data_IF_008899586754
#
_entry.id   IF_008899586754
#
_cell.length_a   1.000
_cell.length_b   1.000
_cell.length_c   1.000
_cell.angle_alpha   90.00
_cell.angle_beta   90.00
_cell.angle_gamma   90.00
#
_symmetry.space_group_name_H-M   'P 1'
#
loop_
_entity.id
_entity.type
_entity.pdbx_description
1 polymer ?
#
# COMPACT_ATOMS: atom_id res chain seq x y z
N UNK A 1 -5.29 13.52 12.04
CA UNK A 1 -5.51 12.68 11.23
C UNK A 1 -4.65 11.51 10.49
N UNK A 2 -4.42 10.62 11.72
CA UNK A 2 -3.55 9.47 11.79
C UNK A 2 -4.89 8.23 11.79
N UNK A 3 -4.55 7.21 10.87
CA UNK A 3 -5.11 5.91 11.15
C UNK A 3 -5.61 5.32 9.57
N UNK A 4 -4.55 5.65 8.80
CA UNK A 4 -4.78 4.49 7.65
C UNK A 4 -3.59 3.14 7.99
N UNK A 5 -4.95 2.32 8.08
CA UNK A 5 -4.34 0.68 8.62
C UNK A 5 -4.28 0.98 9.90
N UNK A 6 -4.85 1.42 10.68
CA UNK A 6 -4.79 1.15 12.03
C UNK A 6 -4.97 -0.17 12.80
N UNK A 7 -4.73 -0.76 13.78
CA UNK A 7 -4.86 -1.92 14.63
C UNK A 7 -5.13 -1.66 15.59
N UNK A 8 -6.88 -1.71 15.60
CA UNK A 8 -7.50 -1.40 16.39
C UNK A 8 -7.46 -2.50 17.89
N UNK A 9 -6.83 -1.41 19.03
CA UNK A 9 -6.53 -1.85 20.25
C UNK A 9 -7.87 -2.52 21.14
N UNK A 10 -7.66 -3.21 21.90
CA UNK A 10 -8.89 -4.19 22.72
C UNK A 10 -10.00 -3.17 23.18
N UNK A 11 -9.61 -1.76 23.56
CA UNK A 11 -10.29 -0.74 24.08
C UNK A 11 -10.72 0.02 22.92
N UNK A 12 -10.22 0.13 21.81
CA UNK A 12 -11.28 0.80 20.55
C UNK A 12 -12.02 -0.20 20.21
N UNK A 13 -12.02 -1.65 20.16
CA UNK A 13 -12.89 -2.28 19.65
C UNK A 13 -14.47 -2.63 20.76
N UNK A 14 -13.87 -2.14 21.81
CA UNK A 14 -15.16 -2.04 22.84
C UNK A 14 -16.24 -0.88 22.52
N UNK A 15 -16.12 0.53 21.68
CA UNK A 15 -16.36 1.46 21.42
C UNK A 15 -16.60 1.07 20.17
N UNK A 16 -16.37 0.65 18.82
CA UNK A 16 -16.73 -0.03 17.92
C UNK A 16 -18.14 -1.10 17.79
N UNK A 17 -18.05 -2.05 18.56
CA UNK A 17 -19.17 -3.17 18.54
C UNK A 17 -20.42 -2.47 20.11
N UNK A 18 -20.09 -1.40 20.51
CA UNK A 18 -21.53 -0.99 21.59
C UNK A 18 -22.36 -0.61 20.13
N UNK A 19 -22.57 -0.35 18.86
CA UNK A 19 -23.92 0.31 18.51
C UNK A 19 -24.64 -1.03 18.08
N UNK A 20 -23.78 -2.27 18.35
CA UNK A 20 -24.31 -3.71 17.71
C UNK A 20 -25.29 -4.17 19.00
N UNK A 21 -24.93 -4.08 20.24
CA UNK A 21 -25.67 -4.23 21.45
C UNK A 21 -26.95 -3.27 21.79
N UNK A 22 -26.86 -1.77 20.73
CA UNK A 22 -27.71 -1.31 20.77
C UNK A 22 -29.33 -1.38 19.72
N UNK A 23 -28.62 -2.22 18.86
CA UNK A 23 -30.04 -2.81 18.06
C UNK A 23 -30.57 -3.82 18.75
N UNK A 24 -31.67 -3.91 18.18
CA UNK A 24 -32.69 -4.85 18.52
C UNK A 24 -32.76 -6.29 18.86
N UNK A 25 -31.59 -7.08 18.59
CA UNK A 25 -31.46 -8.41 18.52
C UNK A 25 -31.21 -9.06 19.74
N UNK A 26 -31.94 -9.89 20.70
CA UNK A 26 -31.59 -10.00 22.16
C UNK A 26 -30.89 -11.76 21.56
N UNK A 27 -30.26 -12.03 20.76
CA UNK A 27 -29.59 -13.31 20.30
C UNK A 27 -28.46 -12.82 19.65
N UNK A 28 -27.63 -13.24 20.07
CA UNK A 28 -26.22 -13.18 19.45
C UNK A 28 -25.32 -14.40 19.77
N UNK A 29 -24.59 -14.18 18.21
CA UNK A 29 -23.96 -15.81 17.96
C UNK A 29 -22.77 -15.12 17.60
N UNK A 30 -21.62 -15.90 18.05
CA UNK A 30 -19.99 -15.64 17.63
C UNK A 30 -19.79 -16.89 16.84
N UNK A 31 -19.62 -16.68 15.97
CA UNK A 31 -18.79 -18.26 15.27
C UNK A 31 -17.25 -17.62 15.18
N UNK A 32 -16.28 -18.60 15.99
CA UNK A 32 -14.95 -18.83 16.22
C UNK A 32 -14.05 -19.55 14.92
N UNK A 33 -13.54 -19.16 14.82
CA UNK A 33 -12.34 -19.83 13.85
C UNK A 33 -10.97 -20.14 14.09
N UNK A 34 -9.92 -20.78 14.09
CA UNK A 34 -8.87 -20.43 14.51
C UNK A 34 -7.60 -19.80 13.33
N UNK A 35 -7.87 -19.71 12.78
CA UNK A 35 -7.37 -18.85 11.64
C UNK A 35 -8.53 -18.07 10.55
N UNK A 36 -7.85 -16.61 10.83
CA UNK A 36 -8.94 -16.00 9.48
C UNK A 36 -8.16 -14.33 9.38
N UNK A 37 -7.85 -14.34 8.22
CA UNK A 37 -7.37 -12.78 7.44
C UNK A 37 -8.56 -12.08 6.93
N UNK A 38 -8.57 -11.24 6.44
CA UNK A 38 -8.86 -9.84 5.75
C UNK A 38 -8.81 -10.28 4.12
N UNK A 39 -7.79 -10.82 4.25
CA UNK A 39 -6.85 -11.41 2.41
C UNK A 39 -7.13 -12.80 2.49
N UNK A 40 -7.89 -13.67 3.03
CA UNK A 40 -8.01 -15.36 2.97
C UNK A 40 -9.69 -14.52 1.61
N UNK A 41 -10.81 -13.75 2.24
CA UNK A 41 -11.93 -13.92 1.51
C UNK A 41 -11.69 -13.31 -0.10
N UNK A 42 -10.44 -12.11 -0.29
CA UNK A 42 -10.17 -11.95 -1.63
C UNK A 42 -9.21 -13.28 -2.33
N UNK A 43 -8.06 -13.57 -1.42
CA UNK A 43 -7.40 -15.00 -1.68
C UNK A 43 -8.26 -16.51 -2.83
N UNK A 44 -8.99 -16.33 -1.71
CA UNK A 44 -9.71 -17.54 -1.52
C UNK A 44 -11.33 -17.34 -2.45
N UNK A 45 -11.61 -16.70 -2.59
CA UNK A 45 -12.62 -15.81 -3.55
C UNK A 45 -12.44 -16.41 -5.04
N UNK A 46 -10.76 -16.15 -5.69
CA UNK A 46 -10.69 -16.44 -6.84
C UNK A 46 -10.22 -17.51 -7.42
N UNK A 47 -10.09 -18.52 -6.35
CA UNK A 47 -9.34 -19.78 -6.31
C UNK A 47 -10.64 -21.15 -6.90
N UNK A 48 -9.81 -21.17 -8.29
CA UNK A 48 -10.39 -22.50 -9.30
C UNK A 48 -11.11 -23.61 -9.36
N UNK A 49 -12.29 -23.38 -8.39
CA UNK A 49 -13.24 -24.52 -8.48
C UNK A 49 -14.78 -23.26 -8.61
N UNK A 50 -15.90 -24.25 -8.86
CA UNK A 50 -17.24 -23.68 -9.79
C UNK A 50 -18.20 -23.41 -8.15
N UNK A 51 -16.98 -23.54 -6.80
CA UNK A 51 -17.99 -23.48 -5.62
C UNK A 51 -17.32 -22.63 -4.45
N UNK A 52 -17.84 -21.44 -4.51
CA UNK A 52 -17.20 -20.11 -3.54
C UNK A 52 -17.11 -20.77 -2.01
N UNK A 53 -16.27 -20.69 -1.10
CA UNK A 53 -15.89 -21.30 -0.15
C UNK A 53 -16.83 -20.46 1.04
N UNK A 54 -17.48 -19.45 0.64
CA UNK A 54 -18.31 -18.60 1.81
C UNK A 54 -19.24 -17.93 1.45
N UNK A 55 -20.25 -19.06 0.32
CA UNK A 55 -21.28 -18.67 -0.44
C UNK A 55 -22.21 -18.44 1.15
N UNK A 56 -22.23 -18.70 1.90
CA UNK A 56 -23.53 -18.90 3.15
C UNK A 56 -22.87 -17.16 4.46
N UNK A 57 -21.90 -17.45 4.76
CA UNK A 57 -21.52 -16.12 4.95
C UNK A 57 -21.73 -14.91 4.26
N UNK A 58 -21.44 -15.44 2.64
CA UNK A 58 -21.92 -14.13 1.63
C UNK A 58 -23.26 -13.67 1.59
N UNK A 59 -24.12 -14.88 1.49
CA UNK A 59 -25.88 -14.36 1.62
C UNK A 59 -26.16 -14.32 2.77
N UNK A 60 -25.47 -14.04 4.68
CA UNK A 60 -25.51 -13.48 5.70
C UNK A 60 -25.09 -12.23 5.64
N UNK A 61 -23.92 -11.38 4.76
CA UNK A 61 -23.46 -10.84 4.36
C UNK A 61 -24.26 -9.25 4.01
N UNK A 62 -25.59 -9.70 3.80
CA UNK A 62 -26.25 -8.02 2.78
C UNK A 62 -25.81 -7.19 4.31
N UNK A 63 -26.17 -7.79 5.57
CA UNK A 63 -25.84 -6.77 7.01
C UNK A 63 -24.63 -6.44 6.75
N UNK A 64 -23.27 -6.72 6.28
CA UNK A 64 -22.27 -6.55 6.85
C UNK A 64 -21.45 -5.44 5.87
N UNK A 65 -22.21 -5.52 4.64
CA UNK A 65 -21.78 -4.31 3.31
C UNK A 65 -21.95 -2.92 4.16
N UNK A 66 -22.95 -2.98 5.32
CA UNK A 66 -23.43 -1.68 5.44
C UNK A 66 -22.71 -1.14 6.66
N UNK A 67 -22.01 -2.26 7.56
CA UNK A 67 -21.11 -1.92 8.65
C UNK A 67 -19.78 -1.38 7.97
N UNK A 68 -19.19 -2.24 7.08
CA UNK A 68 -17.62 -1.91 6.29
C UNK A 68 -18.12 -0.60 5.66
N UNK A 69 -19.34 0.44 5.11
CA UNK A 69 -19.26 1.10 4.84
C UNK A 69 -19.55 2.06 5.50
N UNK A 70 -19.83 2.14 6.88
CA UNK A 70 -19.69 2.84 7.73
C UNK A 70 -18.58 2.93 8.37
N UNK A 71 -17.67 2.17 8.18
CA UNK A 71 -15.99 2.23 8.93
C UNK A 71 -15.15 2.48 7.60
N UNK A 72 -15.41 2.22 6.46
CA UNK A 72 -14.95 2.88 5.22
C UNK A 72 -15.14 4.70 5.54
N UNK A 73 -16.65 4.62 5.71
CA UNK A 73 -16.83 6.65 5.94
C UNK A 73 -15.79 7.21 6.94
N UNK A 74 -15.49 6.45 7.82
CA UNK A 74 -15.19 6.60 9.23
C UNK A 74 -13.52 7.05 9.26
N UNK A 75 -12.76 6.10 8.10
CA UNK A 75 -11.70 5.41 7.72
C UNK A 75 -11.19 7.10 6.58
N UNK A 76 -9.89 7.54 6.75
CA UNK A 76 -9.10 8.47 6.31
C UNK A 76 -8.70 8.35 4.99
N UNK A 77 -8.96 6.92 4.79
CA UNK A 77 -8.48 6.45 2.74
C UNK A 77 -9.55 4.91 2.99
N UNK A 78 -9.86 4.53 1.71
CA UNK A 78 -10.44 3.52 1.39
C UNK A 78 -9.45 2.57 0.44
N UNK A 79 -8.47 2.77 0.94
CA UNK A 79 -7.22 1.68 0.14
C UNK A 79 -7.15 0.75 0.91
N UNK A 80 -6.33 1.26 2.82
CA UNK A 80 -6.26 0.05 3.98
C UNK A 80 -7.41 -0.37 5.00
N UNK A 81 -7.64 -1.41 4.96
CA UNK A 81 -9.15 -1.58 6.04
C UNK A 81 -8.63 -1.96 7.19
N UNK A 82 -9.20 -1.57 8.42
CA UNK A 82 -8.67 -1.22 9.77
C UNK A 82 -8.42 -3.11 10.14
N UNK A 83 -7.36 -3.25 11.07
CA UNK A 83 -7.52 -4.83 11.37
C UNK A 83 -7.35 -4.67 13.03
N UNK A 84 -7.65 -5.86 13.72
CA UNK A 84 -8.07 -6.30 14.86
C UNK A 84 -6.60 -6.70 15.64
N UNK A 85 -6.09 -6.32 16.61
CA UNK A 85 -5.16 -7.24 17.45
C UNK A 85 -5.38 -8.50 17.63
N UNK A 86 -4.50 -9.54 17.49
CA UNK A 86 -4.79 -11.07 17.85
C UNK A 86 -4.96 -11.06 19.33
N UNK A 87 -4.28 -10.02 20.15
CA UNK A 87 -4.28 -10.13 21.64
C UNK A 87 -6.06 -9.77 21.76
N UNK A 88 -6.25 -8.51 21.30
CA UNK A 88 -7.71 -8.18 21.80
C UNK A 88 -8.72 -9.21 21.37
N UNK A 89 -8.52 -9.93 20.36
CA UNK A 89 -9.73 -11.19 19.97
C UNK A 89 -9.67 -11.87 21.54
N UNK A 90 -8.68 -12.15 21.99
CA UNK A 90 -8.56 -13.21 23.25
C UNK A 90 -9.54 -12.74 24.09
N UNK A 91 -9.76 -11.29 24.31
CA UNK A 91 -10.42 -10.50 25.61
C UNK A 91 -11.83 -10.53 24.64
N UNK A 92 -12.02 -10.74 23.44
CA UNK A 92 -13.46 -10.76 22.96
C UNK A 92 -14.59 -11.01 23.97
N UNK A 93 -14.16 -12.28 24.27
CA UNK A 93 -15.46 -13.39 24.87
C UNK A 93 -15.62 -12.87 26.31
N UNK A 94 -14.70 -12.04 26.93
CA UNK A 94 -14.88 -11.49 28.30
C UNK A 94 -15.32 -10.67 28.50
N UNK A 95 -15.18 -9.86 27.35
CA UNK A 95 -15.60 -8.01 27.05
C UNK A 95 -17.31 -8.49 26.50
N UNK A 96 -17.64 -9.36 25.92
CA UNK A 96 -19.35 -9.94 25.60
C UNK A 96 -20.14 -10.37 26.70
N UNK A 97 -19.25 -11.14 26.92
CA UNK A 97 -19.67 -11.62 29.10
C UNK A 97 -19.72 -10.11 30.25
N UNK A 98 -19.18 -9.59 30.01
CA UNK A 98 -18.99 -7.98 31.19
C UNK A 98 -19.94 -7.62 30.38
N UNK A 99 -20.48 -6.71 29.27
CA UNK A 99 -21.02 -5.92 28.43
C UNK A 99 -22.88 -6.48 28.83
N UNK A 100 -23.12 -7.33 29.07
CA UNK A 100 -24.25 -7.63 29.40
C UNK A 100 -24.96 -9.51 30.49
N UNK A 101 -26.37 -9.09 30.63
CA UNK A 101 -26.76 -10.65 31.91
C UNK A 101 -26.94 -11.38 30.77
N UNK A 102 -25.96 -12.20 29.80
CA UNK A 102 -26.38 -13.18 28.68
C UNK A 102 -26.36 -14.66 29.08
N UNK A 103 -26.91 -15.25 28.73
CA UNK A 103 -27.26 -17.19 28.78
C UNK A 103 -26.21 -17.38 27.94
N UNK A 104 -24.44 -17.83 28.35
CA UNK A 104 -24.23 -18.42 27.09
C UNK A 104 -24.12 -19.75 27.28
N UNK A 105 -24.38 -20.32 26.04
CA UNK A 105 -24.63 -21.63 25.27
C UNK A 105 -22.82 -21.60 24.62
N UNK A 106 -22.10 -23.10 25.02
CA UNK A 106 -21.31 -23.19 24.37
C UNK A 106 -21.54 -24.28 23.40
N UNK A 107 -21.23 -24.16 22.05
CA UNK A 107 -22.03 -25.66 20.96
C UNK A 107 -20.50 -26.14 20.71
N UNK A 108 -19.93 -27.36 21.05
CA UNK A 108 -18.77 -27.70 20.46
C UNK A 108 -19.17 -29.41 19.98
N UNK A 109 -20.55 -29.56 20.12
CA UNK A 109 -20.83 -30.43 19.21
C UNK A 109 -22.09 -29.91 18.12
N UNK A 110 -22.02 -30.05 17.04
CA UNK A 110 -22.99 -29.55 15.64
C UNK A 110 -24.31 -29.75 16.05
N UNK A 111 -24.91 -30.27 16.77
CA UNK A 111 -26.31 -30.71 16.84
C UNK A 111 -27.25 -29.97 17.65
N UNK A 112 -28.19 -29.19 16.72
CA UNK A 112 -28.86 -27.90 16.44
C UNK A 112 -30.21 -27.95 17.62
N UNK A 113 -30.43 -29.71 18.10
CA UNK A 113 -31.46 -29.72 18.66
C UNK A 113 -31.41 -29.38 20.41
N UNK A 114 -30.21 -29.01 20.71
CA UNK A 114 -30.08 -28.42 22.22
C UNK A 114 -30.16 -27.28 22.33
N UNK A 115 -30.79 -26.45 21.15
CA UNK A 115 -30.95 -24.77 21.61
C UNK A 115 -32.22 -24.69 22.09
N UNK A 116 -32.32 -24.40 22.78
CA UNK A 116 -33.13 -23.68 23.86
C UNK A 116 -32.84 -22.20 23.90
N UNK A 117 -33.30 -21.62 23.04
CA UNK A 117 -33.41 -20.10 22.86
C UNK A 117 -34.64 -19.19 24.01
N UNK A 118 -34.07 -18.91 25.19
CA UNK A 118 -34.87 -18.89 26.35
C UNK A 118 -35.60 -17.19 25.36
N UNK A 119 -36.67 -16.87 25.65
CA UNK A 119 -37.49 -15.47 25.92
C UNK A 119 -37.02 -14.19 26.55
N UNK A 120 -37.07 -15.01 28.07
CA UNK A 120 -36.62 -13.91 28.72
C UNK A 120 -35.52 -13.04 29.07
N UNK A 121 -33.94 -13.87 29.02
CA UNK A 121 -32.68 -13.18 28.72
C UNK A 121 -32.42 -13.10 27.78
N UNK A 122 -31.06 -11.96 26.97
CA UNK A 122 -30.30 -12.00 25.67
C UNK A 122 -29.80 -13.45 26.22
N UNK A 123 -29.60 -14.08 24.88
CA UNK A 123 -28.80 -15.21 24.36
C UNK A 123 -27.14 -15.35 24.07
N UNK A 124 -26.32 -15.61 24.50
CA UNK A 124 -24.94 -15.68 23.88
C UNK A 124 -24.60 -16.59 23.13
N UNK A 125 -24.30 -17.03 22.14
CA UNK A 125 -24.21 -18.37 21.32
C UNK A 125 -22.83 -18.61 20.86
N UNK A 126 -22.00 -19.23 21.67
CA UNK A 126 -20.70 -19.53 21.24
C UNK A 126 -20.72 -20.74 20.22
N UNK A 127 -20.34 -20.29 18.91
CA UNK A 127 -20.07 -21.57 18.12
C UNK A 127 -18.67 -21.72 17.45
N UNK A 128 -17.74 -22.88 17.89
CA UNK A 128 -16.02 -23.00 17.24
C UNK A 128 -16.60 -23.81 16.32
N UNK A 129 -15.74 -23.47 15.12
CA UNK A 129 -15.80 -24.16 14.51
C UNK A 129 -14.30 -24.75 14.43
N UNK A 130 -14.32 -25.84 13.13
CA UNK A 130 -13.16 -26.86 13.03
C UNK A 130 -12.10 -25.94 13.15
N UNK A 131 -11.13 -26.74 13.81
CA UNK A 131 -9.47 -25.66 14.01
C UNK A 131 -9.12 -26.78 12.30
N UNK A 132 -8.21 -26.46 11.71
CA UNK A 132 -7.65 -26.66 10.67
C UNK A 132 -5.68 -26.27 11.10
N UNK A 133 -5.21 -28.03 10.64
CA UNK A 133 -4.34 -27.98 11.21
C UNK A 133 -3.15 -26.90 10.14
N UNK A 134 -1.96 -26.31 10.72
CA UNK A 134 -1.78 -24.90 10.18
C UNK A 134 -0.26 -25.43 9.01
N UNK A 135 -0.72 -26.15 8.48
CA UNK A 135 0.50 -27.30 7.35
C UNK A 135 0.03 -28.08 6.72
N UNK A 136 -0.90 -28.26 5.82
CA UNK A 136 -1.45 -28.77 4.99
C UNK A 136 -1.99 -28.30 3.49
N UNK A 137 -2.08 -28.75 2.34
CA UNK A 137 -1.74 -28.18 1.53
C UNK A 137 -3.34 -27.17 1.08
N UNK A 138 -2.85 -25.95 0.27
CA UNK A 138 -3.95 -25.36 -0.37
C UNK A 138 -5.53 -25.59 -0.18
N UNK A 139 -5.38 -26.79 -1.21
CA UNK A 139 -7.21 -27.42 -1.25
C UNK A 139 -7.29 -28.03 0.06
N UNK A 140 -6.28 -28.42 1.16
CA UNK A 140 -7.51 -28.97 2.28
C UNK A 140 -7.94 -27.88 3.57
N UNK A 141 -7.31 -26.70 2.89
CA UNK A 141 -7.65 -25.46 3.78
C UNK A 141 -9.06 -24.82 2.89
N UNK A 142 -8.73 -24.86 1.73
CA UNK A 142 -10.38 -24.63 1.17
C UNK A 142 -11.53 -25.34 1.16
N UNK A 143 -11.37 -26.92 1.20
CA UNK A 143 -12.61 -27.76 1.84
C UNK A 143 -13.08 -27.86 3.38
N UNK A 144 -11.88 -27.27 3.91
CA UNK A 144 -12.03 -27.28 5.55
C UNK A 144 -12.72 -26.04 5.50
N UNK A 145 -12.67 -24.67 5.40
CA UNK A 145 -13.59 -23.97 5.23
C UNK A 145 -15.00 -23.77 4.20
N UNK A 146 -14.85 -24.43 3.35
CA UNK A 146 -16.69 -24.85 2.85
C UNK A 146 -17.23 -25.43 3.73
N UNK A 147 -16.69 -26.73 4.38
CA UNK A 147 -17.23 -27.62 5.23
C UNK A 147 -18.01 -26.82 6.17
N UNK A 148 -17.06 -25.66 7.26
CA UNK A 148 -16.90 -24.66 8.02
C UNK A 148 -18.18 -23.48 7.77
N UNK A 149 -18.57 -23.10 6.51
CA UNK A 149 -19.78 -22.22 5.64
C UNK A 149 -21.07 -23.65 5.78
N UNK A 150 -20.75 -24.83 5.18
CA UNK A 150 -21.84 -25.61 5.25
C UNK A 150 -22.61 -25.65 6.66
N UNK A 151 -21.91 -25.27 8.01
CA UNK A 151 -22.22 -25.12 9.46
C UNK A 151 -23.27 -23.90 9.75
N UNK A 152 -22.30 -22.90 9.37
CA UNK A 152 -23.27 -21.51 9.20
C UNK A 152 -24.34 -21.81 8.83
N UNK A 153 -24.25 -22.03 7.30
CA UNK A 153 -25.59 -22.09 6.49
C UNK A 153 -26.96 -22.95 7.09
N UNK A 154 -26.41 -24.27 7.53
CA UNK A 154 -27.40 -24.80 8.53
C UNK A 154 -27.96 -24.38 9.90
N UNK A 155 -26.74 -23.39 10.63
CA UNK A 155 -27.42 -22.90 12.18
C UNK A 155 -27.94 -22.25 11.71
N UNK A 156 -27.78 -21.30 10.79
CA UNK A 156 -28.65 -19.65 10.61
C UNK A 156 -29.96 -19.79 9.81
N UNK A 157 -30.04 -21.07 8.85
CA UNK A 157 -31.30 -20.88 8.28
C UNK A 157 -32.38 -21.85 9.40
N UNK A 158 -31.60 -22.77 10.39
CA UNK A 158 -32.55 -23.05 12.01
C UNK A 158 -32.99 -22.13 12.34
N UNK A 159 -32.36 -21.24 12.79
CA UNK A 159 -32.53 -19.86 13.91
C UNK A 159 -33.84 -19.06 12.97
N UNK A 160 -33.61 -18.87 11.37
CA UNK A 160 -34.25 -18.48 10.63
C UNK A 160 -35.70 -19.13 10.08
N UNK A 161 -35.91 -20.35 10.55
CA UNK A 161 -36.94 -21.02 10.07
C UNK A 161 -37.90 -21.17 11.91
N UNK A 162 -36.98 -20.88 12.57
CA UNK A 162 -37.72 -21.08 14.21
C UNK A 162 -38.23 -19.09 14.14
N UNK A 163 -38.19 -18.40 13.57
CA UNK A 163 -38.57 -17.19 13.66
C UNK A 163 -37.54 -16.34 14.62
N UNK A 164 -36.48 -16.32 14.90
CA UNK A 164 -35.36 -16.07 16.22
C UNK A 164 -34.55 -14.90 15.33
N UNK A 165 -35.15 -13.56 15.60
CA UNK A 165 -34.28 -12.10 15.29
C UNK A 165 -32.90 -13.04 16.06
N UNK A 166 -31.72 -12.61 15.19
CA UNK A 166 -30.32 -13.16 15.97
C UNK A 166 -29.49 -12.04 14.55
N UNK A 167 -28.21 -11.24 15.28
CA UNK A 167 -26.86 -10.30 15.13
C UNK A 167 -25.93 -11.81 15.36
N UNK A 168 -25.43 -11.73 14.05
CA UNK A 168 -23.88 -12.89 13.94
C UNK A 168 -22.52 -11.75 13.98
N UNK A 169 -21.53 -12.50 14.88
CA UNK A 169 -20.18 -11.60 14.48
C UNK A 169 -19.06 -13.35 13.78
N UNK A 170 -18.37 -13.40 13.33
CA UNK A 170 -18.16 -13.88 12.52
C UNK A 170 -16.00 -13.59 12.78
N UNK A 171 -15.31 -14.18 13.48
CA UNK A 171 -14.00 -14.01 14.07
C UNK A 171 -13.38 -14.98 14.27
N UNK A 172 -11.72 -14.83 14.47
CA UNK A 172 -10.76 -15.86 14.22
C UNK A 172 -10.21 -15.45 15.69
N UNK A 173 -9.58 -16.37 16.15
CA UNK A 173 -8.65 -16.73 17.48
C UNK A 173 -7.42 -15.70 16.95
N UNK A 174 -6.49 -16.11 15.68
CA UNK A 174 -5.47 -15.85 15.09
C UNK A 174 -5.59 -15.21 13.74
N UNK A 175 -4.93 -14.09 13.15
CA UNK A 175 -4.71 -14.27 12.08
C UNK A 175 -4.43 -15.41 11.13
N UNK A 176 -4.79 -15.44 9.95
CA UNK A 176 -4.09 -16.41 9.22
C UNK A 176 -2.83 -16.10 8.15
N UNK A 177 -2.28 -15.10 8.08
CA UNK A 177 -1.66 -13.64 7.63
C UNK A 177 -1.36 -13.15 8.49
N UNK A 178 -0.27 -12.63 8.77
CA UNK A 178 0.79 -12.03 9.54
C UNK A 178 0.69 -10.34 8.62
N UNK A 179 -0.44 -9.55 8.42
CA UNK A 179 -0.21 -8.44 8.07
C UNK A 179 0.79 -8.06 8.11
N UNK A 180 2.06 -7.74 7.57
CA UNK A 180 3.34 -7.22 7.59
C UNK A 180 3.05 -5.45 8.28
N UNK A 181 3.40 -5.72 9.45
CA UNK A 181 3.38 -4.34 9.95
C UNK A 181 3.83 -3.22 9.26
N UNK A 182 2.45 -2.69 8.80
CA UNK A 182 3.33 -1.27 7.79
C UNK A 182 3.97 -0.19 8.88
N UNK A 183 5.04 -0.58 10.13
CA UNK A 183 5.77 0.26 10.54
C UNK A 183 6.87 0.48 9.78
N UNK A 184 6.84 0.03 7.79
CA UNK A 184 7.60 0.60 6.94
C UNK A 184 6.65 1.20 6.04
N UNK A 185 5.63 2.12 6.12
CA UNK A 185 5.23 2.77 4.84
C UNK A 185 5.99 3.08 4.40
N UNK A 186 7.62 3.01 4.53
CA UNK A 186 8.28 2.96 3.57
C UNK A 186 8.40 2.27 2.10
N UNK A 187 7.55 0.76 2.33
CA UNK A 187 7.13 0.08 1.08
C UNK A 187 5.79 -0.10 0.78
N UNK A 188 5.12 0.86 0.26
CA UNK A 188 4.16 1.35 -0.56
C UNK A 188 4.82 2.18 -2.08
N UNK A 189 5.73 1.19 -2.33
CA UNK A 189 6.91 1.32 -3.51
C UNK A 189 5.53 1.34 -4.38
N UNK A 190 5.20 1.81 -5.75
CA UNK A 190 4.72 1.97 -6.88
C UNK A 190 5.52 0.50 -7.92
N UNK A 191 5.22 -0.72 -7.29
CA UNK A 191 6.15 -1.71 -7.69
C UNK A 191 5.03 -2.68 -8.54
N UNK A 192 5.00 -2.34 -9.59
CA UNK A 192 4.45 -3.29 -10.84
C UNK A 192 5.74 -4.58 -11.28
N UNK A 193 5.49 -5.34 -10.64
CA UNK A 193 5.68 -6.88 -10.80
C UNK A 193 7.80 -6.99 -10.38
N UNK A 194 8.28 -6.05 -9.84
CA UNK A 194 9.52 -6.05 -9.04
C UNK A 194 9.39 -7.10 -8.09
N UNK A 195 10.57 -8.16 -8.59
CA UNK A 195 10.72 -9.24 -7.44
C UNK A 195 11.27 -8.92 -6.49
N UNK A 196 10.85 -9.25 -5.16
CA UNK A 196 11.25 -8.79 -3.58
C UNK A 196 12.69 -9.09 -3.71
N UNK A 197 13.81 -8.37 -3.85
CA UNK A 197 14.88 -8.70 -3.64
C UNK A 197 15.23 -8.38 -1.83
N UNK A 198 15.05 -9.88 -1.60
CA UNK A 198 15.53 -9.79 0.33
C UNK A 198 16.48 -9.26 0.49
N UNK A 199 16.91 -7.70 0.56
CA UNK A 199 18.08 -6.97 1.02
C UNK A 199 18.20 -7.68 2.44
N UNK A 200 19.32 -8.44 2.93
CA UNK A 200 19.36 -8.96 4.05
C UNK A 200 20.26 -7.76 5.13
N UNK A 201 20.48 -6.68 4.91
CA UNK A 201 21.12 -5.97 5.51
C UNK A 201 20.62 -4.69 5.82
N UNK A 202 19.43 -4.04 6.31
CA UNK A 202 18.80 -2.90 6.57
C UNK A 202 19.09 -2.67 7.90
N UNK A 203 20.22 -1.51 7.33
CA UNK A 203 20.57 -0.60 8.51
C UNK A 203 19.61 0.51 8.49
N UNK A 204 20.13 1.67 9.73
CA UNK A 204 18.66 2.45 10.04
C UNK A 204 19.39 3.50 9.24
N UNK A 205 18.27 4.42 8.61
CA UNK A 205 18.92 5.33 8.12
C UNK A 205 19.53 6.47 8.90
N UNK A 206 20.55 7.48 8.15
CA UNK A 206 21.14 8.68 8.96
C UNK A 206 19.94 9.77 9.15
N UNK A 207 20.13 10.07 10.14
CA UNK A 207 19.21 11.41 10.61
C UNK A 207 20.10 12.70 11.31
N UNK A 208 19.45 13.68 11.25
CA UNK A 208 20.36 14.35 11.60
C UNK A 208 19.58 15.37 12.34
N UNK A 209 19.52 15.74 13.98
CA UNK A 209 18.78 16.28 14.71
C UNK A 209 19.15 17.48 15.12
N UNK A 210 17.90 18.27 14.98
CA UNK A 210 18.12 20.02 15.90
C UNK A 210 18.02 20.05 16.70
N UNK A 211 18.56 19.60 17.68
CA UNK A 211 17.45 19.65 18.98
C UNK A 211 17.01 18.41 19.69
N UNK A 212 15.42 18.91 19.86
CA UNK A 212 14.64 18.02 20.05
C UNK A 212 13.99 17.07 19.15
N UNK A 213 14.12 17.78 17.45
CA UNK A 213 13.63 16.92 16.30
C UNK A 213 14.58 16.63 14.87
N UNK A 214 14.14 15.22 14.57
CA UNK A 214 14.79 15.18 13.32
C UNK A 214 14.45 16.15 12.00
N UNK A 215 15.66 16.74 11.83
CA UNK A 215 14.91 17.60 10.37
C UNK A 215 15.62 17.09 9.06
N UNK A 216 16.75 16.07 9.31
CA UNK A 216 16.62 15.48 7.68
C UNK A 216 17.00 14.03 7.85
N UNK A 217 16.40 13.22 7.24
CA UNK A 217 17.04 11.59 7.10
C UNK A 217 17.20 11.42 5.57
N UNK A 218 18.28 10.75 5.83
CA UNK A 218 19.00 9.83 4.69
C UNK A 218 19.05 8.62 4.71
N UNK A 219 19.14 8.16 3.56
CA UNK A 219 19.47 6.56 3.12
C UNK A 219 19.69 6.49 1.89
N UNK A 220 20.74 5.29 1.56
CA UNK A 220 21.09 4.53 0.72
C UNK A 220 21.61 3.26 0.67
N UNK A 221 21.54 2.63 -0.62
CA UNK A 221 21.65 0.92 -0.66
C UNK A 221 23.19 1.12 -0.35
N UNK A 222 23.71 1.83 -1.24
CA UNK A 222 24.98 2.21 -2.12
C UNK A 222 25.15 3.38 -2.47
N UNK A 223 26.62 4.42 -1.85
CA UNK A 223 26.64 5.57 -1.67
C UNK A 223 28.31 5.33 -2.02
N UNK A 224 28.74 5.61 -3.71
CA UNK A 224 30.04 5.39 -4.05
C UNK A 224 30.35 6.58 -4.69
N UNK A 225 31.77 6.98 -5.17
CA UNK A 225 31.94 8.04 -5.43
C UNK A 225 33.32 7.70 -6.09
N UNK A 226 33.85 8.17 -7.83
CA UNK A 226 34.81 8.23 -8.40
C UNK A 226 35.55 9.58 -8.71
N UNK A 227 37.06 9.13 -8.12
CA UNK A 227 38.21 10.62 -8.29
C UNK A 227 38.52 10.16 -9.72
N UNK A 228 38.87 11.45 -10.30
CA UNK A 228 39.83 11.62 -11.61
C UNK A 228 39.82 9.60 -12.71
N UNK A 229 38.43 9.13 -12.41
CA UNK A 229 38.21 8.12 -13.34
C UNK A 229 38.99 6.33 -12.73
N UNK A 230 39.51 6.95 -11.79
CA UNK A 230 40.55 5.98 -10.87
C UNK A 230 40.84 5.55 -9.82
N UNK A 231 39.85 6.58 -9.17
CA UNK A 231 39.60 6.54 -7.54
C UNK A 231 38.30 5.75 -7.29
N UNK A 232 37.77 4.70 -6.62
CA UNK A 232 36.90 4.31 -6.34
C UNK A 232 37.02 4.89 -4.77
N UNK A 233 35.81 5.14 -4.44
CA UNK A 233 35.56 5.50 -2.88
C UNK A 233 34.24 5.12 -2.62
N UNK A 234 33.92 4.28 -1.93
CA UNK A 234 32.58 3.67 -0.88
C UNK A 234 32.62 3.98 0.38
N UNK A 235 31.69 5.17 0.57
CA UNK A 235 31.06 5.69 1.83
C UNK A 235 29.89 5.01 2.38
N UNK A 236 29.32 4.08 2.16
CA UNK A 236 28.37 2.96 1.97
C UNK A 236 28.28 2.74 3.60
N UNK A 237 29.33 1.91 3.98
CA UNK A 237 29.63 1.46 5.51
C UNK A 237 30.34 2.34 6.21
N UNK A 238 30.65 3.35 5.91
CA UNK A 238 30.85 4.62 6.82
C UNK A 238 30.21 5.43 7.10
N UNK A 239 29.06 5.52 6.42
CA UNK A 239 27.95 6.52 6.50
C UNK A 239 26.66 6.00 7.06
N UNK A 240 26.66 4.37 6.97
CA UNK A 240 25.50 3.73 7.59
C UNK A 240 25.45 2.73 8.81
N UNK A 241 26.34 1.82 8.40
CA UNK A 241 26.93 0.71 9.23
C UNK A 241 27.68 1.40 10.58
N UNK A 242 29.09 1.98 10.32
CA UNK A 242 30.01 2.48 11.44
C UNK A 242 29.38 3.88 11.98
N UNK A 243 28.53 4.56 10.83
CA UNK A 243 28.31 5.72 11.33
C UNK A 243 29.41 7.07 12.03
N UNK A 244 30.31 6.97 11.15
CA UNK A 244 31.75 7.59 11.54
C UNK A 244 31.94 8.67 9.98
N UNK A 245 30.72 9.35 10.24
CA UNK A 245 31.00 10.80 9.37
C UNK A 245 30.52 11.58 10.48
N UNK A 246 30.75 12.87 9.97
CA UNK A 246 30.62 14.11 10.89
C UNK A 246 29.51 15.05 9.95
N UNK A 247 28.55 15.20 10.59
CA UNK A 247 27.42 15.19 10.19
C UNK A 247 27.15 17.43 11.04
N UNK A 248 28.45 17.33 11.64
CA UNK A 248 28.10 18.81 12.69
C UNK A 248 27.71 20.20 11.29
N UNK A 249 28.37 20.66 10.51
CA UNK A 249 27.69 21.26 9.30
C UNK A 249 26.83 21.38 8.52
N UNK A 250 25.63 20.19 9.54
CA UNK A 250 24.38 20.28 8.32
C UNK A 250 23.08 21.24 9.03
N UNK A 251 23.01 21.96 8.00
CA UNK A 251 22.02 23.30 8.52
C UNK A 251 20.71 22.80 7.97
N UNK A 252 19.61 23.34 9.28
CA UNK A 252 18.07 23.18 9.32
C UNK A 252 17.94 24.43 9.37
N UNK A 253 16.72 24.80 8.53
CA UNK A 253 16.09 25.61 8.57
C UNK A 253 14.43 25.07 7.60
N UNK A 254 13.50 26.37 7.70
CA UNK A 254 11.94 25.64 7.51
C UNK A 254 12.01 26.49 6.01
N UNK A 255 13.09 26.90 5.21
CA UNK A 255 13.50 27.13 4.14
C UNK A 255 14.38 26.50 3.24
N UNK A 256 15.71 26.53 4.02
CA UNK A 256 16.88 26.04 2.85
C UNK A 256 17.11 24.75 4.12
N UNK A 257 17.59 23.88 3.67
CA UNK A 257 18.20 22.28 4.56
C UNK A 257 19.33 22.35 3.78
N UNK A 258 20.46 22.22 4.77
CA UNK A 258 21.94 21.64 4.21
C UNK A 258 22.34 19.96 4.73
N UNK A 259 22.40 19.26 4.04
CA UNK A 259 23.19 18.08 4.69
C UNK A 259 24.29 17.88 4.32
N UNK A 260 25.32 18.15 5.36
CA UNK A 260 26.93 18.24 5.08
C UNK A 260 27.31 16.74 5.75
N UNK A 261 27.58 16.01 5.32
CA UNK A 261 28.72 14.79 5.40
C UNK A 261 29.73 14.78 4.83
N UNK A 262 30.91 14.66 6.22
CA UNK A 262 32.31 15.23 6.33
C UNK A 262 32.86 13.91 6.99
N UNK A 263 34.09 13.28 6.00
CA UNK A 263 34.92 11.97 6.24
C UNK A 263 36.43 12.59 6.16
N UNK A 264 36.79 12.01 7.08
CA UNK A 264 38.39 11.83 7.55
C UNK A 264 38.99 10.67 7.06
N UNK A 265 39.64 10.95 6.06
CA UNK A 265 40.78 10.16 5.07
C UNK A 265 39.66 9.01 4.64
N UNK A 266 39.06 9.00 3.79
CA UNK A 266 38.17 7.52 2.73
C UNK A 266 38.93 7.34 2.21
N UNK A 267 39.85 7.26 1.81
CA UNK A 267 41.29 7.16 0.92
C UNK A 267 42.63 7.53 0.79
N UNK A 268 43.12 6.31 0.51
CA UNK A 268 44.44 6.84 0.50
C UNK A 268 44.95 8.06 -0.62
N UNK A 269 46.04 9.25 -0.18
CA UNK A 269 45.57 10.49 -1.46
C UNK A 269 44.85 11.70 -0.82
N UNK A 270 43.11 11.48 -0.32
CA UNK A 270 42.45 12.29 0.16
C UNK A 270 42.32 12.45 1.49
N UNK A 271 42.55 13.42 2.73
CA UNK A 271 42.58 14.03 3.42
C UNK A 271 41.94 14.38 4.35
N UNK A 272 40.59 14.79 3.65
CA UNK A 272 38.93 15.36 4.32
C UNK A 272 37.89 15.08 2.70
N UNK A 273 36.95 14.61 2.83
CA UNK A 273 36.19 14.84 1.92
C UNK A 273 35.00 14.93 2.20
N UNK A 274 34.02 16.37 2.38
CA UNK A 274 32.59 17.13 2.48
C UNK A 274 31.76 17.09 1.26
N UNK A 275 30.90 16.28 1.87
CA UNK A 275 29.86 16.31 0.78
C UNK A 275 28.40 17.12 1.25
N UNK A 276 27.68 17.76 0.13
CA UNK A 276 26.61 18.72 0.98
C UNK A 276 25.53 18.39 0.03
N UNK A 277 24.42 17.94 0.42
CA UNK A 277 22.99 18.61 0.05
C UNK A 277 22.89 19.27 -0.34
N UNK A 278 22.29 20.58 -0.70
CA UNK A 278 21.33 21.41 -0.57
C UNK A 278 19.71 21.33 -0.99
N UNK A 279 19.26 21.78 -0.30
CA UNK A 279 17.75 21.16 -0.35
C UNK A 279 16.94 22.41 0.04
N UNK A 280 15.64 23.03 -0.77
CA UNK A 280 14.76 23.91 -0.11
C UNK A 280 13.51 24.09 -0.76
N UNK A 281 13.01 24.32 0.54
CA UNK A 281 11.55 24.35 0.31
C UNK A 281 10.59 25.80 -0.19
N UNK A 282 9.88 25.54 -1.22
CA UNK A 282 8.84 27.01 -2.36
C UNK A 282 7.92 26.38 -2.73
N UNK A 283 6.36 27.00 -1.86
CA UNK A 283 5.52 27.29 -2.09
C UNK A 283 5.14 27.52 -3.57
N UNK A 284 4.65 26.37 -3.97
CA UNK A 284 4.06 26.67 -5.23
C UNK A 284 2.34 27.02 -5.80
N UNK A 285 2.42 27.81 -6.08
CA UNK A 285 0.61 28.65 -6.37
C UNK A 285 0.02 27.46 -7.34
N UNK A 286 0.81 27.26 -8.27
CA UNK A 286 -0.06 26.26 -9.07
C UNK A 286 -0.81 24.85 -8.68
N UNK A 287 0.20 24.29 -7.45
CA UNK A 287 -0.16 22.99 -6.42
C UNK A 287 -0.79 23.39 -5.62
N UNK A 288 -0.52 24.89 -5.05
CA UNK A 288 -1.24 25.31 -4.07
C UNK A 288 -0.44 24.49 -2.61
N UNK A 289 0.82 23.90 -2.55
CA UNK A 289 1.70 23.26 -2.14
C UNK A 289 2.93 23.61 -1.94
N UNK A 290 3.85 23.19 -0.93
CA UNK A 290 5.12 23.39 -0.05
C UNK A 290 5.62 21.81 -1.40
N UNK A 291 6.86 22.70 -1.82
CA UNK A 291 8.02 21.54 -2.45
C UNK A 291 9.40 21.75 -2.15
N UNK A 292 10.08 20.15 -1.73
CA UNK A 292 10.95 20.28 -1.60
C UNK A 292 11.95 20.08 -2.54
N UNK A 293 13.19 20.79 -3.07
CA UNK A 293 13.61 20.19 -4.06
C UNK A 293 15.26 20.21 -3.61
N UNK A 294 16.16 19.23 -3.99
CA UNK A 294 17.61 19.21 -4.09
C UNK A 294 17.87 19.99 -4.85
N UNK A 295 18.65 21.37 -4.96
CA UNK A 295 18.90 22.12 -6.02
C UNK A 295 20.59 21.47 -6.46
N UNK A 296 21.46 21.35 -5.34
CA UNK A 296 22.56 20.73 -6.06
C UNK A 296 23.58 20.52 -5.10
N UNK A 297 24.18 19.24 -5.21
CA UNK A 297 25.26 18.41 -4.57
C UNK A 297 26.40 19.24 -4.53
N UNK A 298 27.30 19.32 -3.94
CA UNK A 298 28.68 20.08 -3.80
C UNK A 298 29.69 19.00 -3.21
N UNK A 299 30.45 18.66 -3.64
CA UNK A 299 31.91 17.94 -2.99
C UNK A 299 33.16 18.81 -2.94
N UNK A 300 33.17 18.97 -1.68
CA UNK A 300 34.67 19.32 -1.26
C UNK A 300 35.48 18.75 -0.89
N UNK A 301 36.98 18.55 -1.39
CA UNK A 301 38.11 17.87 -1.43
C UNK A 301 39.25 18.49 -0.63
N UNK A 302 39.73 17.91 0.55
CA UNK A 302 40.63 18.62 1.12
C UNK A 302 40.68 20.28 1.62
N UNK A 303 39.48 20.97 1.92
CA UNK A 303 39.12 22.08 1.76
C UNK A 303 39.08 23.16 0.44
N UNK A 304 40.13 22.98 -0.58
CA UNK A 304 40.68 23.50 -1.54
C UNK A 304 39.85 23.15 -2.97
N UNK A 305 39.40 21.67 -3.20
CA UNK A 305 38.58 21.37 -4.91
C UNK A 305 37.20 21.50 -4.59
N UNK A 306 37.11 22.62 -4.65
CA UNK A 306 34.98 22.34 -4.50
C UNK A 306 34.52 22.20 -5.96
N UNK A 307 33.42 20.96 -6.53
CA UNK A 307 32.57 20.31 -7.07
C UNK A 307 31.31 20.88 -6.91
N UNK A 308 30.85 21.10 -8.03
CA UNK A 308 29.09 21.56 -7.69
C UNK A 308 28.23 20.76 -9.13
N UNK A 309 27.28 19.38 -8.49
CA UNK A 309 26.56 19.46 -9.46
C UNK A 309 25.02 20.03 -9.12
N UNK A 310 24.34 20.44 -10.38
CA UNK A 310 23.06 21.32 -10.63
C UNK A 310 22.41 19.39 -10.86
N UNK A 311 20.81 19.68 -10.03
CA UNK A 311 20.47 18.15 -10.05
C UNK A 311 18.49 18.87 -10.92
N UNK A 312 18.76 17.55 -12.27
CA UNK A 312 17.65 17.61 -13.35
C UNK A 312 16.38 17.58 -13.01
N UNK A 313 16.31 16.92 -12.26
CA UNK A 313 14.50 16.42 -11.54
C UNK A 313 14.44 16.17 -10.13
N UNK A 314 14.40 16.47 -9.19
CA UNK A 314 14.83 15.88 -7.67
C UNK A 314 13.65 16.42 -7.04
N UNK A 315 12.84 16.34 -6.95
CA UNK A 315 11.58 17.37 -6.09
C UNK A 315 10.37 16.39 -5.59
N UNK A 316 9.99 16.95 -4.24
CA UNK A 316 8.58 16.12 -3.78
C UNK A 316 7.86 17.00 -3.07
N UNK A 317 6.68 17.13 -2.50
CA UNK A 317 6.13 17.61 -1.84
C UNK A 317 6.28 17.68 -0.38
N UNK A 318 6.89 18.68 0.28
CA UNK A 318 7.49 18.97 1.82
C UNK A 318 6.71 18.18 2.75
N UNK A 319 5.48 17.59 2.54
CA UNK A 319 5.56 16.23 3.49
C UNK A 319 5.97 14.80 3.19
N UNK A 320 6.49 14.56 2.41
CA UNK A 320 6.72 13.12 1.45
C UNK A 320 8.73 13.04 1.27
N UNK A 321 9.07 12.20 1.14
CA UNK A 321 10.35 12.08 0.90
C UNK A 321 10.46 11.44 -0.29
N UNK A 322 11.83 12.24 -0.62
CA UNK A 322 12.04 11.23 -2.10
C UNK A 322 12.90 10.37 -2.27
N UNK A 323 12.65 9.19 -3.66
CA UNK A 323 12.97 8.39 -3.49
C UNK A 323 13.26 8.38 -5.42
N UNK A 324 14.64 7.41 -4.92
CA UNK A 324 14.91 7.03 -6.69
C UNK A 324 15.83 5.92 -6.42
N UNK A 325 15.71 5.20 -7.75
CA UNK A 325 17.07 3.51 -7.17
C UNK A 325 17.97 3.80 -8.05
N UNK A 326 18.13 4.94 -8.74
CA UNK A 326 19.66 5.03 -9.07
C UNK A 326 19.64 6.67 -9.58
N UNK A 327 20.93 7.16 -8.92
CA UNK A 327 20.96 8.86 -9.03
C UNK A 327 22.63 8.99 -9.39
N UNK A 328 23.08 9.66 -10.18
CA UNK A 328 24.28 9.56 -10.51
C UNK A 328 24.68 10.70 -11.96
N UNK A 329 26.18 10.71 -12.34
CA UNK A 329 26.53 11.34 -13.28
C UNK A 329 25.94 10.59 -14.72
N UNK A 330 25.70 9.57 -14.96
CA UNK A 330 25.45 9.11 -15.68
C UNK A 330 24.61 9.60 -16.55
N UNK A 331 24.12 9.12 -18.15
CA UNK A 331 22.67 9.82 -18.50
C UNK A 331 22.24 8.68 -18.64
N UNK A 332 22.18 7.47 -18.29
CA UNK A 332 21.39 6.55 -17.88
C UNK A 332 20.67 6.54 -16.62
N UNK A 333 21.16 7.35 -15.78
CA UNK A 333 20.13 7.37 -14.51
C UNK A 333 18.87 7.94 -14.76
N UNK A 334 17.24 7.95 -13.92
CA UNK A 334 16.78 9.05 -13.98
C UNK A 334 16.88 10.15 -13.86
N UNK A 335 17.62 10.37 -11.93
CA UNK A 335 17.87 10.97 -11.73
C UNK A 335 19.42 11.76 -11.52
N UNK A 336 19.73 12.52 -12.14
CA UNK A 336 20.88 13.03 -13.15
C UNK A 336 21.60 14.23 -12.04
N UNK A 337 22.49 14.00 -11.73
CA UNK A 337 23.55 15.06 -11.27
C UNK A 337 24.49 15.80 -12.77
N UNK A 338 24.28 17.00 -13.22
CA UNK A 338 25.12 17.46 -13.94
C UNK A 338 26.49 18.51 -13.40
N UNK A 339 27.19 17.58 -13.41
CA UNK A 339 28.19 18.95 -13.31
C UNK A 339 28.64 20.42 -13.47
N UNK A 340 28.41 20.94 -13.08
CA UNK A 340 27.85 22.61 -13.27
C UNK A 340 29.51 23.24 -13.28
N UNK A 341 30.73 22.81 -12.74
CA UNK A 341 32.41 23.33 -12.96
C UNK A 341 33.17 22.15 -13.34
N UNK A 342 34.40 22.76 -13.85
CA UNK A 342 35.33 21.85 -14.18
C UNK A 342 36.09 20.83 -13.48
N UNK A 343 35.86 21.04 -12.37
CA UNK A 343 36.23 20.34 -11.09
C UNK A 343 35.48 19.01 -11.01
N UNK A 344 34.08 19.59 -11.00
CA UNK A 344 32.59 18.60 -10.80
C UNK A 344 32.70 17.34 -12.29
N UNK A 345 33.12 17.44 -13.68
CA UNK A 345 33.66 16.67 -14.20
C UNK A 345 34.38 15.74 -13.91
N UNK A 346 35.82 15.82 -13.18
CA UNK A 346 36.67 14.57 -12.71
C UNK A 346 36.26 13.81 -11.77
N UNK A 347 34.72 14.16 -11.54
CA UNK A 347 33.79 13.37 -10.37
C UNK A 347 32.85 12.51 -10.59
N UNK A 348 32.60 11.21 -10.94
CA UNK A 348 31.09 10.50 -10.95
C UNK A 348 30.73 9.98 -9.18
N UNK A 349 29.29 9.73 -9.62
CA UNK A 349 28.63 9.91 -8.15
C UNK A 349 27.82 8.61 -8.47
N UNK A 350 27.77 7.89 -7.63
CA UNK A 350 26.90 6.43 -7.95
C UNK A 350 25.94 6.48 -6.78
N UNK A 351 24.66 6.59 -6.63
CA UNK A 351 23.91 6.45 -5.48
C UNK A 351 22.43 5.20 -5.86
N UNK A 352 22.73 4.55 -4.87
CA UNK A 352 21.45 3.35 -5.41
C UNK A 352 20.80 3.35 -4.25
N UNK A 353 19.43 3.17 -4.19
CA UNK A 353 17.97 3.34 -3.66
C UNK A 353 18.10 4.75 -2.62
N UNK A 354 18.90 5.77 -3.34
CA UNK A 354 18.46 6.92 -2.42
C UNK A 354 17.06 6.92 -1.99
N UNK A 355 16.71 7.66 -0.85
CA UNK A 355 15.75 7.91 -0.13
C UNK A 355 16.30 9.32 0.88
N UNK A 356 15.71 10.26 0.49
CA UNK A 356 16.15 11.48 1.25
C UNK A 356 14.91 12.77 1.50
N UNK A 357 14.49 12.62 2.80
CA UNK A 357 13.70 13.82 3.18
C UNK A 357 14.42 14.94 4.18
N UNK A 358 13.88 16.69 4.11
CA UNK A 358 14.84 17.35 4.74
C UNK A 358 13.69 18.37 5.40
N UNK A 359 12.22 17.80 4.81
CA UNK A 359 11.33 19.04 5.84
C UNK A 359 10.01 17.86 6.38
N UNK A 360 9.45 18.40 7.21
CA UNK A 360 8.02 18.01 7.56
C UNK A 360 8.55 16.01 8.20
N UNK A 361 9.63 16.06 9.07
CA UNK A 361 9.62 14.37 9.13
C UNK A 361 8.60 14.02 10.82
N UNK A 362 7.92 13.30 10.63
CA UNK A 362 7.64 12.45 12.02
C UNK A 362 8.13 11.58 12.28
N UNK A 363 7.89 11.43 13.70
CA UNK A 363 8.27 10.13 14.57
C UNK A 363 10.02 9.48 13.98
N UNK A 364 10.72 10.45 13.63
CA UNK A 364 12.07 10.30 13.05
C UNK A 364 11.82 8.88 12.34
N UNK A 365 11.04 8.75 10.99
CA UNK A 365 10.58 8.20 9.98
C UNK A 365 10.59 8.46 8.60
N UNK A 366 10.81 8.13 7.24
CA UNK A 366 10.89 8.80 6.58
C UNK A 366 8.99 8.65 5.94
N UNK A 367 8.54 10.07 5.75
CA UNK A 367 7.17 9.77 5.27
C UNK A 367 7.06 9.54 3.88
N UNK A 368 5.70 8.95 3.31
CA UNK A 368 5.34 8.89 2.00
C UNK A 368 6.18 8.79 0.94
N UNK A 369 7.08 7.55 -0.16
CA UNK A 369 7.86 8.25 -1.09
C UNK A 369 7.47 8.59 -2.54
N UNK A 370 8.16 9.68 -2.89
CA UNK A 370 8.06 10.22 -4.26
C UNK A 370 8.86 9.73 -4.80
N UNK A 371 8.60 8.69 -5.85
CA UNK A 371 9.61 8.22 -6.71
C UNK A 371 10.30 9.20 -7.98
N UNK A 372 11.39 8.92 -8.34
CA UNK A 372 11.86 9.50 -9.44
C UNK A 372 11.49 9.29 -11.10
N UNK A 373 10.60 7.94 -10.76
CA UNK A 373 10.36 7.27 -12.56
C UNK A 373 8.87 8.18 -12.45
N UNK A 374 7.96 8.42 -13.28
CA UNK A 374 7.02 8.71 -13.99
C UNK A 374 6.49 7.55 -14.50
N UNK A 375 5.21 6.84 -14.21
CA UNK A 375 4.40 5.63 -14.54
C UNK A 375 4.46 5.48 -16.46
N UNK A 376 4.38 7.02 -17.12
CA UNK A 376 4.25 6.94 -18.26
C UNK A 376 5.10 8.28 -19.11
N UNK A 377 6.37 7.72 -19.87
CA UNK A 377 7.03 8.85 -19.89
C UNK A 377 6.55 10.06 -21.29
N UNK A 378 6.76 10.96 -21.24
CA UNK A 378 6.35 11.91 -22.61
C UNK A 378 6.08 10.58 -23.95
N UNK A 379 7.24 10.63 -24.04
CA UNK A 379 7.13 9.75 -25.26
C UNK A 379 5.92 8.55 -25.27
N UNK A 380 5.66 8.11 -24.18
CA UNK A 380 4.42 6.88 -24.22
C UNK A 380 3.14 7.29 -24.26
N UNK A 381 2.84 8.64 -23.62
CA UNK A 381 1.88 9.27 -23.60
C UNK A 381 1.34 10.21 -25.05
N UNK A 382 2.69 10.80 -25.55
CA UNK A 382 2.19 11.13 -27.29
C UNK A 382 1.63 9.53 -28.32
N UNK A 383 2.83 8.41 -27.78
CA UNK A 383 1.88 6.98 -28.71
C UNK A 383 0.93 6.59 -28.32
N UNK A 384 0.33 6.15 -27.01
CA UNK A 384 -0.71 6.19 -26.05
C UNK A 384 -1.98 7.06 -27.01
N UNK A 385 -1.93 8.26 -27.00
CA UNK A 385 -2.85 8.91 -26.96
C UNK A 385 -3.17 8.71 -28.83
N UNK A 386 -2.07 9.00 -29.47
CA UNK A 386 -2.09 8.80 -31.26
C UNK A 386 -2.87 7.57 -31.62
N UNK A 387 -2.12 6.49 -30.91
CA UNK A 387 -3.08 5.00 -31.08
C UNK A 387 -3.89 4.56 -30.57
N UNK A 388 -4.61 5.62 -29.87
CA UNK A 388 -5.80 5.50 -29.51
C UNK A 388 -7.02 6.30 -30.34
N UNK A 389 -6.66 7.46 -30.99
CA UNK A 389 -7.30 8.18 -31.99
C UNK A 389 -6.96 7.65 -33.47
N UNK A 390 -5.64 7.03 -33.86
CA UNK A 390 -6.13 5.70 -34.95
C UNK A 390 -7.15 4.40 -34.65
N UNK A 391 -6.88 4.25 -33.76
CA UNK A 391 -7.78 2.87 -33.59
C UNK A 391 -9.43 3.32 -33.57
N UNK A 392 -9.92 4.74 -32.96
CA UNK A 392 -10.66 5.13 -33.25
C UNK A 392 -11.47 5.19 -34.51
N UNK A 393 -10.81 6.10 -35.43
CA UNK A 393 -10.88 6.16 -36.86
C UNK A 393 -10.85 4.68 -37.32
N UNK A 394 -10.46 3.88 -37.21
CA UNK A 394 -10.20 2.36 -37.89
C UNK A 394 -11.66 1.79 -37.55
N UNK A 395 -11.92 1.58 -35.74
CA UNK A 395 -13.07 1.32 -35.87
C UNK A 395 -14.45 2.15 -36.24
N UNK A 396 -14.63 3.23 -36.59
CA UNK A 396 -15.30 3.96 -37.10
C UNK A 396 -15.16 3.58 -38.53
N UNK A 397 -14.74 3.50 -39.32
CA UNK A 397 -14.65 3.10 -40.42
C UNK A 397 -14.24 1.26 -40.80
N UNK A 398 -14.32 0.48 -39.83
CA UNK A 398 -14.61 -1.03 -39.90
C UNK A 398 -16.32 -0.31 -39.78
N UNK A 399 -16.63 -0.20 -39.21
CA UNK A 399 -18.03 -0.11 -38.75
C UNK A 399 -19.73 0.19 -39.65
N UNK A 400 -18.83 1.34 -40.76
CA UNK A 400 -19.23 2.26 -41.99
C UNK A 400 -19.09 0.75 -42.91
N UNK A 401 -17.98 -0.49 -43.51
CA UNK A 401 -17.92 -1.09 -44.22
C UNK A 401 -19.21 -2.19 -43.60
N UNK A 402 -19.08 -2.18 -42.35
CA UNK A 402 -19.89 -3.51 -41.65
C UNK A 402 -21.72 -2.90 -41.50
N UNK A 403 -21.87 -1.47 -41.76
CA UNK A 403 -23.37 -1.25 -42.27
C UNK A 403 -23.29 -1.00 -43.81
N UNK A 404 -22.48 -1.41 -44.72
CA UNK A 404 -23.08 -1.31 -46.16
C UNK A 404 -23.73 -2.87 -46.46
N UNK A 405 -25.44 -2.14 -46.94
CA UNK A 405 -26.23 -3.49 -47.52
C UNK A 405 -26.15 -3.26 -49.06
N UNK A 406 -25.90 -4.90 -49.15
CA UNK A 406 -26.06 -4.69 -50.66
C UNK A 406 -27.47 -5.01 -51.21
N UNK A 407 -27.86 -3.97 -52.17
CA UNK A 407 -29.18 -3.71 -52.97
C UNK A 407 -29.94 -5.23 -53.12
N UNK A 408 -31.34 -5.57 -52.75
CA UNK A 408 -31.81 -6.21 -52.37
C UNK A 408 -32.59 -7.17 -53.94
N UNK A 409 -32.17 -5.89 -55.06
CA UNK A 409 -33.04 -6.34 -56.52
C UNK A 409 -31.94 -5.87 -56.96
N UNK A 410 -31.83 -6.51 -58.68
CA UNK A 410 -31.61 -5.70 -59.53
C UNK A 410 -32.08 -5.68 -61.16
N UNK A 411 -32.25 -4.72 -61.74
CA UNK A 411 -33.05 -4.52 -63.14
C UNK A 411 -32.79 -5.31 -63.81
N UNK A 412 -33.87 -6.70 -64.22
CA UNK A 412 -32.99 -8.03 -65.52
C UNK A 412 -33.47 -7.31 -66.58
N UNK A 413 -32.55 -6.85 -67.78
CA UNK A 413 -33.00 -6.60 -68.89
C UNK A 413 -33.89 -7.07 -69.75
N UNK A 414 -34.05 -8.53 -69.21
CA UNK A 414 -35.11 -9.80 -69.65
C UNK A 414 -36.75 -9.94 -68.84
N UNK A 415 -36.39 -9.25 -67.73
CA UNK A 415 -37.53 -9.12 -67.07
C UNK A 415 -37.96 -8.15 -67.30
N UNK A 416 -39.39 -7.80 -66.96
CA UNK A 416 -40.51 -6.53 -66.48
C UNK A 416 -39.71 -5.88 -65.57
N UNK A 417 -39.27 -4.07 -65.78
CA UNK A 417 -38.66 -3.06 -65.33
C UNK A 417 -39.47 -3.23 -64.50
N UNK A 418 -38.31 -2.75 -62.94
CA UNK A 418 -39.00 -2.22 -61.35
C UNK A 418 -39.63 -1.04 -61.62
N UNK A 419 -40.83 -0.99 -61.04
CA UNK A 419 -41.15 0.30 -61.18
C UNK A 419 -40.83 0.95 -59.53
N UNK A 420 -40.54 1.67 -59.64
CA UNK A 420 -39.91 2.80 -58.56
C UNK A 420 -41.84 2.77 -58.02
N UNK A 421 -42.33 2.83 -56.66
CA UNK A 421 -43.22 3.76 -56.34
C UNK A 421 -42.95 4.96 -55.94
N UNK A 422 -43.76 6.02 -56.57
CA UNK A 422 -43.32 7.25 -56.45
C UNK A 422 -44.53 8.11 -55.20
N UNK A 423 -44.06 7.66 -53.87
CA UNK A 423 -44.67 8.31 -53.05
C UNK A 423 -44.07 8.80 -51.68
N UNK A 424 -44.14 9.75 -51.38
CA UNK A 424 -43.65 10.84 -51.16
C UNK A 424 -42.58 10.91 -49.94
#
# INVERSE_FOLDING_TARGET
>A
ALHEGHVVTAQELTALLQPVFTQSSRNLILFLQDTLSIDDFTYLSESYSNKNPFQNVQAINKLFINFLQEILRSSPSSLVLPAVDCKATRHLLSFLQESGDWKLTNITNLDVSQLEANTSKPNLLVVQLQPHGSGLNEISTLEAIAENDKIIGRLTMDLQERGIHFSVIYTAVRPSRISIRMDVVGKLKRQLMATEEEDSLSYPPLNVTTGNYTCILFYASNFSLKANSSVFIDLTNATFVTQNVDISSSECSDINTTLSLKYTMPVNGISSLEIRFLMTNKFYEGSARNWSTLDSVEIIQDGEKFSKFNVSVMSAPAEYSFHCQLVGTSNLYPARLIPSNNEAKNWDVYISRLQIQGFNIENNQFSYASDCAYFFTPAIWMGLVTSIVLLWILAYGIHMIMQLTTNSRFDDPKGPSLSVPQTE
#
